data_IF_907862240810
#
_entry.id   IF_907862240810
#
_cell.length_a   1.000
_cell.length_b   1.000
_cell.length_c   1.000
_cell.angle_alpha   90.00
_cell.angle_beta   90.00
_cell.angle_gamma   90.00
#
_symmetry.space_group_name_H-M   'P 1'
#
loop_
_entity.id
_entity.type
_entity.pdbx_description
1 polymer ?
#
# COMPACT_ATOMS: atom_id res chain seq x y z
N UNK A 1 23.98 16.06 -28.00
CA UNK A 1 23.84 16.53 -27.14
C UNK A 1 23.18 14.75 -26.75
N UNK A 2 23.96 14.22 -26.02
CA UNK A 2 23.51 13.05 -25.20
C UNK A 2 22.51 13.18 -24.42
N UNK A 3 21.23 11.84 -25.16
CA UNK A 3 20.38 11.44 -24.67
C UNK A 3 20.95 10.99 -23.09
N UNK A 4 20.84 11.41 -21.67
CA UNK A 4 20.98 10.83 -20.68
C UNK A 4 19.88 9.78 -20.51
N UNK A 5 20.42 8.50 -20.81
CA UNK A 5 19.92 7.17 -20.34
C UNK A 5 19.01 7.37 -19.60
N UNK A 6 17.46 7.35 -19.62
CA UNK A 6 16.78 7.29 -18.66
C UNK A 6 16.64 6.17 -17.40
N UNK A 7 17.54 6.74 -15.96
CA UNK A 7 18.21 5.89 -15.14
C UNK A 7 16.38 4.81 -14.90
N UNK A 8 17.10 3.40 -15.18
CA UNK A 8 15.88 2.30 -15.01
C UNK A 8 16.13 2.25 -13.71
N UNK A 9 14.51 2.18 -12.73
CA UNK A 9 13.92 2.10 -11.64
C UNK A 9 15.19 0.39 -11.36
N UNK A 10 15.90 0.80 -9.96
CA UNK A 10 16.49 -0.64 -9.93
C UNK A 10 15.93 -1.00 -8.20
N UNK A 11 14.73 -0.53 -8.10
CA UNK A 11 13.39 -0.93 -6.60
C UNK A 11 13.05 -2.80 -6.89
N UNK A 12 13.36 -3.29 -5.86
CA UNK A 12 12.70 -4.84 -5.64
C UNK A 12 11.31 -4.26 -5.29
N UNK A 13 10.49 -5.70 -5.85
CA UNK A 13 9.03 -5.82 -5.29
C UNK A 13 8.85 -6.28 -3.83
N UNK A 14 8.25 -5.79 -3.61
CA UNK A 14 7.25 -6.15 -1.92
C UNK A 14 6.25 -7.16 -2.51
N UNK A 15 6.69 -8.34 -2.83
CA UNK A 15 5.64 -9.46 -3.19
C UNK A 15 4.79 -9.98 -1.95
N UNK A 16 3.86 -10.82 -2.50
CA UNK A 16 2.41 -11.15 -1.21
C UNK A 16 3.38 -11.49 -0.24
N UNK A 17 4.99 -12.72 -0.41
CA UNK A 17 5.54 -13.56 0.45
C UNK A 17 6.08 -12.73 1.29
N UNK A 18 6.73 -10.91 0.60
CA UNK A 18 7.59 -10.46 1.04
C UNK A 18 6.60 -9.83 2.29
N UNK A 19 5.38 -9.40 1.74
CA UNK A 19 4.63 -8.71 2.28
C UNK A 19 4.13 -9.68 3.80
N UNK A 20 3.96 -10.69 3.40
CA UNK A 20 3.33 -11.61 4.89
C UNK A 20 4.30 -11.81 6.01
N UNK A 21 5.84 -11.72 5.68
CA UNK A 21 7.35 -11.67 6.52
C UNK A 21 7.14 -9.61 7.02
N UNK A 22 7.16 -9.20 6.05
CA UNK A 22 6.55 -7.36 6.90
C UNK A 22 5.97 -7.45 8.11
N UNK A 23 4.58 -8.08 7.10
CA UNK A 23 3.52 -8.15 8.52
C UNK A 23 3.32 -8.53 10.06
N UNK A 24 4.06 -9.92 9.74
CA UNK A 24 4.74 -10.56 10.56
C UNK A 24 5.41 -9.68 12.02
N UNK A 25 6.40 -9.09 11.37
CA UNK A 25 7.62 -8.65 12.02
C UNK A 25 7.35 -7.21 12.94
N UNK A 26 6.13 -6.77 12.01
CA UNK A 26 5.80 -5.21 12.63
C UNK A 26 6.11 -5.05 14.29
N UNK A 27 5.53 -6.53 14.84
CA UNK A 27 5.33 -6.46 16.10
C UNK A 27 6.65 -5.94 17.32
N UNK A 28 7.76 -6.11 16.34
CA UNK A 28 9.16 -6.03 16.86
C UNK A 28 9.48 -5.35 16.82
N UNK A 29 9.16 -4.14 16.07
CA UNK A 29 9.66 -2.92 15.31
C UNK A 29 8.43 -1.42 15.66
N UNK A 30 7.57 -1.71 15.87
CA UNK A 30 6.51 -0.62 16.23
C UNK A 30 6.35 -0.91 18.35
N UNK A 31 6.26 0.49 18.41
CA UNK A 31 6.72 0.87 19.79
C UNK A 31 5.52 0.36 20.60
N UNK A 32 4.28 -0.02 20.01
CA UNK A 32 2.86 -0.68 20.49
C UNK A 32 2.39 -1.29 19.67
N UNK A 33 1.26 -1.80 20.39
CA UNK A 33 0.34 -2.91 19.83
C UNK A 33 -0.64 -1.66 18.75
N UNK A 34 -1.37 -0.65 18.81
CA UNK A 34 -1.59 0.30 17.88
C UNK A 34 -0.73 1.01 16.82
N UNK A 35 0.06 0.90 16.91
CA UNK A 35 1.22 1.49 15.71
C UNK A 35 1.55 -0.12 14.84
N UNK A 36 1.63 -1.19 15.67
CA UNK A 36 1.49 -2.64 15.17
C UNK A 36 0.42 -1.97 14.11
N UNK A 37 -0.61 -2.22 14.44
CA UNK A 37 -2.00 -2.09 13.71
C UNK A 37 -2.61 -1.21 12.73
N UNK A 38 -1.65 -0.19 12.76
CA UNK A 38 -1.80 1.19 11.70
C UNK A 38 -0.49 0.66 11.01
N UNK A 39 0.32 -0.08 11.38
CA UNK A 39 1.33 -0.41 9.88
C UNK A 39 0.93 -1.44 9.29
N UNK A 40 0.51 -2.53 9.75
CA UNK A 40 -0.09 -3.80 8.98
C UNK A 40 -1.34 -2.96 8.14
N UNK A 41 -2.03 -2.38 8.90
CA UNK A 41 -3.54 -1.78 7.96
C UNK A 41 -2.98 -1.11 6.55
N UNK A 42 -1.66 -0.17 7.67
CA UNK A 42 -1.80 0.54 6.00
C UNK A 42 -0.55 -0.05 5.39
N UNK A 43 0.08 -1.03 5.17
CA UNK A 43 1.13 -2.06 4.34
C UNK A 43 0.27 -2.50 3.41
N UNK A 44 -0.96 -3.30 4.50
CA UNK A 44 -1.73 -4.43 3.27
C UNK A 44 -2.54 -3.18 2.79
N UNK A 45 -3.18 -2.31 2.81
CA UNK A 45 -3.75 -1.55 1.65
C UNK A 45 -3.33 -0.97 0.39
N UNK A 46 -1.87 -0.82 0.85
CA UNK A 46 -0.62 -0.33 0.08
C UNK A 46 -0.41 -1.72 -0.76
N UNK A 47 -0.16 -2.61 -0.76
CA UNK A 47 -0.03 -3.74 -1.38
C UNK A 47 -1.85 -4.19 -1.89
N UNK A 48 -2.45 -4.58 -1.79
CA UNK A 48 -3.87 -5.10 -2.41
C UNK A 48 -4.58 -4.03 -2.86
N UNK A 49 -4.47 -3.22 -2.45
CA UNK A 49 -5.28 -1.71 -3.07
C UNK A 49 -4.53 -1.36 -4.61
N UNK A 50 -3.20 -1.97 -4.96
CA UNK A 50 -1.89 -0.89 -5.64
C UNK A 50 -1.68 0.32 -5.44
N UNK A 51 -1.95 0.73 -4.58
CA UNK A 51 -2.02 2.51 -4.09
C UNK A 51 -0.34 3.11 -4.61
N UNK A 52 -0.59 4.40 -4.53
CA UNK A 52 0.27 4.87 -4.26
C UNK A 52 0.53 5.34 -2.96
N UNK A 53 1.63 5.55 -2.47
CA UNK A 53 1.65 6.04 -0.84
C UNK A 53 1.49 7.08 -0.60
N UNK A 54 1.11 8.43 -1.51
CA UNK A 54 0.81 9.54 -1.19
C UNK A 54 -0.30 9.79 -1.34
N UNK A 55 -1.23 8.54 -1.76
CA UNK A 55 -3.09 8.38 -1.35
C UNK A 55 -3.23 7.79 0.10
N UNK A 56 -2.04 7.06 0.59
CA UNK A 56 -2.54 6.63 2.04
C UNK A 56 -1.51 7.95 3.01
N UNK A 57 -1.15 8.39 2.83
CA UNK A 57 0.03 8.90 3.72
C UNK A 57 0.15 10.57 3.42
N UNK A 58 0.09 11.33 4.80
CA UNK A 58 0.05 12.76 4.43
C UNK A 58 1.49 13.13 3.97
N UNK A 59 1.81 14.11 2.51
CA UNK A 59 2.64 14.30 2.48
C UNK A 59 2.98 16.36 2.63
N UNK A 60 2.38 16.96 2.62
CA UNK A 60 2.23 18.23 2.61
C UNK A 60 0.41 18.56 2.60
N UNK A 61 0.13 19.97 3.05
CA UNK A 61 -1.16 20.51 2.84
C UNK A 61 -2.04 20.30 1.38
N UNK A 62 -1.35 21.25 0.51
CA UNK A 62 -1.42 20.83 -0.30
C UNK A 62 -2.13 19.52 -1.16
N UNK A 63 -1.36 18.82 -0.83
CA UNK A 63 -1.84 16.72 -1.05
C UNK A 63 -2.91 16.82 -0.16
N UNK A 64 -3.48 17.10 0.87
CA UNK A 64 -4.03 16.64 2.29
C UNK A 64 -5.12 16.07 1.83
N UNK A 65 -5.92 16.88 0.29
CA UNK A 65 -6.80 16.22 -0.34
C UNK A 65 -7.01 15.41 -1.00
N UNK A 66 -5.76 14.55 -1.08
CA UNK A 66 -5.52 13.22 -2.45
C UNK A 66 -5.40 12.02 -1.06
N UNK A 67 -5.57 12.70 0.13
CA UNK A 67 -5.02 10.91 1.45
C UNK A 67 -6.48 10.89 1.63
N UNK A 68 -6.44 9.43 1.23
CA UNK A 68 -7.63 8.58 2.16
C UNK A 68 -8.22 9.03 3.14
N UNK A 69 -9.51 9.27 3.79
CA UNK A 69 -10.26 9.75 4.56
C UNK A 69 -10.68 8.52 5.31
N UNK A 70 -10.97 9.06 6.48
CA UNK A 70 -11.86 7.42 7.05
C UNK A 70 -13.40 7.51 7.05
N UNK A 71 -13.86 8.39 5.95
CA UNK A 71 -15.34 8.29 5.49
C UNK A 71 -15.40 7.96 4.08
N UNK A 72 -13.95 7.92 3.41
CA UNK A 72 -13.94 7.32 2.03
C UNK A 72 -13.81 5.98 2.01
N UNK A 73 -13.72 4.63 3.40
CA UNK A 73 -14.23 3.49 3.53
C UNK A 73 -15.49 2.74 3.86
N UNK A 74 -15.45 1.99 3.60
CA UNK A 74 -17.32 1.73 3.94
C UNK A 74 -16.67 -0.11 3.71
N UNK A 75 -17.39 -0.94 4.78
CA UNK A 75 -17.26 -1.97 4.96
C UNK A 75 -18.73 -2.94 4.32
N UNK A 76 -18.58 -4.12 4.04
CA UNK A 76 -19.53 -5.12 3.76
C UNK A 76 -19.14 -6.31 4.35
N UNK A 77 -19.88 -6.26 5.87
CA UNK A 77 -20.13 -7.25 6.86
C UNK A 77 -20.34 -8.68 5.76
N UNK A 78 -21.20 -9.05 5.11
CA UNK A 78 -22.00 -9.91 4.67
C UNK A 78 -21.09 -10.69 3.22
N UNK A 79 -20.44 -9.92 2.33
CA UNK A 79 -19.37 -10.21 1.70
C UNK A 79 -17.53 -9.60 2.02
N UNK A 80 -18.17 -9.83 3.10
CA UNK A 80 -16.32 -9.11 4.07
C UNK A 80 -15.43 -8.36 3.08
N UNK A 81 -15.93 -7.50 2.50
CA UNK A 81 -15.03 -6.81 1.54
C UNK A 81 -15.13 -5.27 2.46
N UNK A 82 -14.26 -4.54 1.79
CA UNK A 82 -14.00 -3.38 2.00
C UNK A 82 -14.12 -2.34 0.45
N UNK A 83 -15.23 -1.29 0.41
CA UNK A 83 -14.68 -0.11 -0.62
C UNK A 83 -14.26 0.98 -0.19
N UNK A 84 -12.78 1.10 -1.14
CA UNK A 84 -12.12 2.09 -0.66
C UNK A 84 -11.88 3.29 -2.08
N UNK A 85 -12.51 4.24 -1.48
CA UNK A 85 -13.04 5.52 -2.70
C UNK A 85 -11.81 6.53 -2.70
N UNK A 86 -10.90 6.61 -3.84
CA UNK A 86 -9.81 7.38 -3.91
C UNK A 86 -10.65 8.60 -5.13
N UNK A 87 -10.65 10.05 -4.76
CA UNK A 87 -11.42 10.93 -4.77
C UNK A 87 -10.68 11.62 -5.67
N UNK A 88 -9.40 11.72 -5.79
CA UNK A 88 -8.56 12.44 -6.97
C UNK A 88 -7.30 11.62 -6.88
N UNK A 89 -6.51 10.96 -7.44
CA UNK A 89 -4.99 10.58 -8.01
C UNK A 89 -4.34 12.42 -8.64
N UNK A 90 -3.26 11.91 -8.72
CA UNK A 90 -2.45 13.16 -9.28
C UNK A 90 -2.31 13.56 -10.85
N UNK A 91 -2.61 12.23 -11.23
CA UNK A 91 -3.02 12.04 -12.57
C UNK A 91 -4.45 12.25 -13.17
N UNK A 92 -5.34 12.49 -12.30
CA UNK A 92 -6.96 12.97 -12.78
C UNK A 92 -6.85 14.46 -12.95
N UNK A 93 -6.95 15.07 -14.28
CA UNK A 93 -7.09 16.48 -14.45
C UNK A 93 -8.95 16.59 -14.56
N UNK A 94 -9.51 15.64 -14.13
CA UNK A 94 -11.03 15.26 -14.27
C UNK A 94 -12.39 15.21 -13.41
N UNK A 95 -11.44 14.66 -11.79
CA UNK A 95 -11.65 14.63 -10.95
C UNK A 95 -13.03 13.45 -10.55
N UNK A 96 -12.57 12.20 -11.36
CA UNK A 96 -13.53 11.10 -11.41
C UNK A 96 -12.71 10.44 -10.41
N UNK A 97 -13.52 10.37 -9.26
CA UNK A 97 -13.11 8.99 -8.01
C UNK A 97 -13.27 7.78 -8.57
N UNK A 98 -12.69 6.55 -7.78
CA UNK A 98 -12.14 5.78 -8.07
C UNK A 98 -12.47 4.43 -7.12
N UNK A 99 -13.17 3.59 -6.89
CA UNK A 99 -13.80 2.65 -5.93
C UNK A 99 -12.76 1.60 -6.29
N UNK A 100 -12.40 1.21 -5.37
CA UNK A 100 -11.41 -0.28 -5.09
C UNK A 100 -12.47 -0.94 -4.01
N UNK A 101 -12.95 -2.53 -4.66
CA UNK A 101 -13.33 -3.58 -4.14
C UNK A 101 -12.04 -4.22 -3.21
N UNK A 102 -12.39 -4.61 -2.43
CA UNK A 102 -11.41 -5.24 -1.74
C UNK A 102 -11.86 -6.30 -0.50
N UNK A 103 -11.63 -7.79 -1.21
CA UNK A 103 -12.27 -8.90 -0.89
C UNK A 103 -11.27 -9.49 0.59
N UNK A 104 -12.02 -10.44 1.38
CA UNK A 104 -11.37 -11.04 2.16
C UNK A 104 -10.50 -12.08 1.39
N UNK A 105 -9.15 -12.55 1.88
CA UNK A 105 -8.43 -13.86 1.16
C UNK A 105 -9.16 -15.01 2.36
N UNK A 106 -9.91 -15.96 1.36
CA UNK A 106 -10.52 -16.78 2.48
C UNK A 106 -9.40 -18.37 2.69
N UNK A 107 -7.90 -17.75 1.71
CA UNK A 107 -6.28 -18.78 1.77
C UNK A 107 -5.86 -18.58 3.00
N UNK A 108 -5.81 -17.50 3.68
CA UNK A 108 -4.80 -16.71 4.06
C UNK A 108 -5.18 -15.94 5.26
N UNK A 109 -5.67 -16.00 6.82
CA UNK A 109 -6.12 -15.18 7.58
C UNK A 109 -5.02 -14.45 8.14
N UNK A 110 -4.12 -14.59 8.03
CA UNK A 110 -2.55 -13.71 8.36
C UNK A 110 -2.78 -12.70 7.55
N UNK A 111 -3.21 -12.38 6.33
CA UNK A 111 -2.51 -11.63 4.83
C UNK A 111 -4.23 -11.13 4.81
N UNK A 112 -5.50 -10.99 5.85
CA UNK A 112 -6.34 -10.25 5.04
C UNK A 112 -6.65 -8.65 5.56
N UNK A 113 -6.53 -8.28 4.68
CA UNK A 113 -6.62 -6.61 4.24
C UNK A 113 -7.91 -5.96 4.86
N UNK A 114 -8.93 -6.68 4.58
CA UNK A 114 -10.29 -6.48 5.75
C UNK A 114 -10.20 -6.31 6.73
N UNK A 115 -9.74 -7.57 7.43
CA UNK A 115 -9.84 -7.86 8.51
C UNK A 115 -8.09 -6.85 9.48
N UNK A 116 -7.42 -6.60 8.77
CA UNK A 116 -6.05 -5.65 9.26
C UNK A 116 -6.99 -4.10 9.43
N UNK A 117 -7.96 -3.84 8.39
CA UNK A 117 -8.69 -2.06 8.45
C UNK A 117 -9.59 -2.61 9.56
N UNK A 118 -10.01 -3.28 9.81
CA UNK A 118 -10.88 -3.47 10.96
C UNK A 118 -10.45 -3.38 11.98
N UNK A 119 -9.45 -4.19 12.91
CA UNK A 119 -8.53 -4.35 13.70
C UNK A 119 -7.81 -3.30 14.13
N UNK A 120 -7.24 -2.29 13.27
CA UNK A 120 -6.70 -1.01 13.46
C UNK A 120 -8.11 0.12 13.79
N UNK A 121 -9.35 0.43 13.28
CA UNK A 121 -10.35 0.91 13.04
C UNK A 121 -11.10 0.43 14.30
N UNK A 122 -11.22 -0.06 15.18
CA UNK A 122 -11.54 -0.19 16.44
C UNK A 122 -10.45 0.31 17.58
N UNK A 123 -9.39 0.63 16.89
CA UNK A 123 -8.13 1.12 18.30
C UNK A 123 -8.23 2.57 17.28
N UNK A 124 -8.50 2.85 16.69
CA UNK A 124 -8.22 4.29 15.83
C UNK A 124 -8.95 5.29 17.01
N UNK A 125 -8.31 6.84 17.29
CA UNK A 125 -8.81 7.50 17.94
C UNK A 125 -9.99 8.14 17.02
N UNK A 126 -11.42 8.47 17.90
CA UNK A 126 -12.43 8.81 17.17
C UNK A 126 -12.28 10.45 16.61
N UNK A 127 -11.65 10.55 15.32
CA UNK A 127 -11.23 11.73 14.68
C UNK A 127 -11.74 11.78 13.60
N UNK A 128 -12.05 12.89 13.21
CA UNK A 128 -12.27 13.47 11.25
C UNK A 128 -11.11 13.37 10.80
N UNK A 129 -11.27 13.44 9.33
CA UNK A 129 -9.69 13.45 8.86
C UNK A 129 -9.47 11.78 7.93
N UNK A 130 -7.86 12.11 8.09
CA UNK A 130 -7.12 10.54 7.25
C UNK A 130 -7.14 9.65 8.07
N UNK A 131 -7.69 8.41 6.92
CA UNK A 131 -7.67 7.35 7.31
C UNK A 131 -6.84 6.67 8.49
N UNK A 132 -5.38 6.92 8.41
CA UNK A 132 -4.32 6.31 8.97
C UNK A 132 -3.62 7.70 9.98
N UNK A 133 -3.25 7.14 11.18
CA UNK A 133 -3.15 8.85 12.13
C UNK A 133 -2.63 7.71 13.25
N UNK A 134 -1.93 8.53 14.16
CA UNK A 134 -0.74 8.05 15.40
C UNK A 134 -1.90 8.27 16.60
N UNK A 135 -1.66 7.61 17.52
CA UNK A 135 -2.81 7.66 18.78
C UNK A 135 -2.64 9.27 19.31
N UNK A 136 -2.03 9.95 19.08
CA UNK A 136 -1.85 11.68 19.27
C UNK A 136 -2.58 12.13 18.65
N UNK A 137 -3.50 11.75 17.27
CA UNK A 137 -4.06 12.31 16.16
C UNK A 137 -2.63 12.72 14.89
N UNK A 138 -2.06 13.21 14.81
CA UNK A 138 -0.75 12.72 14.08
C UNK A 138 -1.48 12.35 13.13
N UNK A 139 -0.96 12.42 11.97
CA UNK A 139 -1.35 11.95 10.63
C UNK A 139 -0.02 11.05 10.25
N UNK A 140 -0.07 10.57 9.70
CA UNK A 140 1.17 9.27 9.08
C UNK A 140 1.48 9.83 7.79
N UNK A 141 3.43 10.22 8.23
CA UNK A 141 3.52 10.77 7.53
C UNK A 141 4.26 9.37 6.51
N UNK A 142 4.66 9.73 5.06
CA UNK A 142 5.86 9.28 4.11
C UNK A 142 7.24 8.86 4.48
N UNK A 143 7.46 9.99 5.41
CA UNK A 143 8.54 9.77 6.37
C UNK A 143 8.34 8.27 7.33
N UNK A 144 7.52 8.67 8.15
CA UNK A 144 7.05 7.30 9.11
C UNK A 144 7.17 5.86 8.44
N UNK A 145 6.28 6.14 7.41
CA UNK A 145 5.92 4.61 6.71
C UNK A 145 7.35 4.14 6.22
N UNK A 146 8.06 4.96 5.54
CA UNK A 146 9.61 4.82 5.26
C UNK A 146 10.37 4.26 5.82
N UNK A 147 10.49 4.67 7.31
CA UNK A 147 11.10 4.50 8.25
C UNK A 147 10.43 3.12 8.74
N UNK A 148 9.61 2.74 9.15
CA UNK A 148 9.25 1.50 9.52
C UNK A 148 9.25 0.10 8.44
N UNK A 149 8.91 0.26 7.09
CA UNK A 149 9.12 -0.34 6.51
C UNK A 149 11.16 -0.99 6.41
N UNK A 150 12.04 -0.05 6.41
CA UNK A 150 13.27 -0.04 6.64
C UNK A 150 13.35 -0.51 7.66
N UNK A 151 13.41 -0.23 9.02
CA UNK A 151 13.14 -0.75 10.25
C UNK A 151 12.66 -2.66 10.01
N UNK A 152 11.79 -2.87 9.44
CA UNK A 152 11.20 -4.06 9.48
C UNK A 152 11.88 -4.84 8.46
N UNK A 153 12.39 -4.50 7.09
CA UNK A 153 13.22 -5.26 5.98
C UNK A 153 14.73 -5.29 6.79
N UNK A 154 15.04 -4.47 7.31
CA UNK A 154 16.47 -4.62 8.51
C UNK A 154 16.50 -6.07 9.10
N UNK A 155 15.07 -5.45 9.95
CA UNK A 155 14.75 -7.24 11.08
C UNK A 155 14.74 -8.44 10.18
N UNK A 156 14.18 -8.80 9.09
CA UNK A 156 14.41 -9.50 8.38
C UNK A 156 15.78 -9.70 7.24
N UNK A 157 16.50 -9.13 7.99
CA UNK A 157 18.06 -9.12 7.38
C UNK A 157 18.39 -9.16 5.24
N UNK A 158 17.47 -8.23 5.16
CA UNK A 158 17.21 -7.55 3.89
C UNK A 158 17.36 -5.78 3.51
N UNK A 159 18.37 -6.40 2.54
CA UNK A 159 18.74 -4.94 2.17
C UNK A 159 17.80 -3.18 2.20
N UNK A 160 17.24 -2.83 2.77
CA UNK A 160 16.59 -1.85 3.32
C UNK A 160 16.77 -0.64 1.76
N UNK A 161 18.16 -0.70 1.16
CA UNK A 161 18.34 0.51 0.45
C UNK A 161 17.86 -0.07 -1.40
N UNK A 162 17.08 -1.35 -1.06
CA UNK A 162 16.84 -1.69 -2.54
C UNK A 162 15.43 -1.85 -2.91
N UNK A 163 14.60 -1.03 -1.48
CA UNK A 163 13.16 -1.32 -1.14
C UNK A 163 12.85 0.50 -1.40
N UNK A 164 11.86 1.19 -1.40
CA UNK A 164 11.02 1.98 -1.06
C UNK A 164 9.26 2.13 -0.84
N UNK A 165 8.75 2.91 -0.76
CA UNK A 165 7.27 3.14 -0.77
C UNK A 165 6.87 2.65 -1.87
N UNK A 166 7.38 2.37 -2.83
CA UNK A 166 6.56 2.37 -4.57
C UNK A 166 6.90 0.74 -4.63
N UNK A 167 7.47 -0.06 -4.17
CA UNK A 167 7.93 -1.30 -4.01
C UNK A 167 6.94 -1.96 -3.76
N UNK A 168 6.15 -1.79 -3.01
CA UNK A 168 4.44 -1.84 -2.98
C UNK A 168 3.60 -2.37 -3.68
N UNK A 169 3.63 -1.17 -4.42
CA UNK A 169 3.05 -1.08 -6.07
C UNK A 169 3.30 -2.04 -7.31
N UNK A 170 4.81 -2.11 -7.49
CA UNK A 170 5.77 -2.27 -7.92
C UNK A 170 5.47 -4.39 -7.68
N UNK A 171 5.58 -4.46 -6.66
CA UNK A 171 5.12 -5.91 -5.93
C UNK A 171 3.96 -6.72 -6.19
N UNK A 172 2.69 -5.79 -6.00
CA UNK A 172 1.27 -6.17 -6.11
C UNK A 172 1.13 -6.15 -7.88
N UNK A 173 1.72 -5.09 -8.81
CA UNK A 173 1.83 -6.29 -10.09
C UNK A 173 2.40 -7.10 -10.42
N UNK A 174 3.52 -7.29 -9.76
CA UNK A 174 4.59 -8.57 -9.84
C UNK A 174 3.85 -9.61 -9.45
N UNK A 175 3.36 -9.71 -8.47
CA UNK A 175 2.02 -10.75 -7.87
C UNK A 175 1.02 -11.19 -7.98
N UNK A 176 0.30 -10.18 -9.03
CA UNK A 176 -0.40 -10.23 -9.91
C UNK A 176 0.04 -11.65 -11.20
N UNK A 177 0.82 -10.65 -11.87
CA UNK A 177 1.07 -11.39 -13.16
C UNK A 177 2.25 -12.39 -12.80
N UNK A 178 2.43 -13.00 -11.73
CA UNK A 178 3.22 -14.78 -10.93
C UNK A 178 1.06 -15.41 -10.59
N UNK A 179 0.40 -14.74 -10.31
CA UNK A 179 -0.89 -15.57 -10.61
C UNK A 179 -1.31 -15.50 -11.60
N UNK A 180 -0.92 -14.71 -12.79
CA UNK A 180 -1.17 -15.32 -14.36
C UNK A 180 -2.64 -14.25 -14.58
N UNK A 181 -2.55 -13.11 -14.12
CA UNK A 181 -3.28 -12.28 -14.84
C UNK A 181 -2.88 -11.71 -15.96
N UNK A 182 -3.60 -11.13 -16.73
CA UNK A 182 -3.29 -10.52 -17.63
C UNK A 182 -3.09 -9.29 -17.58
N UNK A 183 -1.88 -8.55 -18.37
CA UNK A 183 -1.50 -7.24 -18.41
C UNK A 183 -2.84 -5.83 -18.25
N UNK A 184 -3.81 -6.24 -19.23
CA UNK A 184 -5.15 -5.50 -19.19
C UNK A 184 -5.66 -5.45 -17.71
N UNK A 185 -5.89 -6.57 -16.84
CA UNK A 185 -6.67 -6.48 -15.32
C UNK A 185 -5.82 -5.84 -14.57
N UNK A 186 -4.45 -6.30 -14.34
CA UNK A 186 -3.37 -5.41 -13.63
C UNK A 186 -3.22 -3.94 -14.25
N UNK A 187 -3.24 -3.51 -15.30
CA UNK A 187 -3.41 -2.01 -15.92
C UNK A 187 -4.57 -1.66 -15.04
N UNK A 188 -5.96 -2.32 -15.08
CA UNK A 188 -7.22 -1.93 -14.24
C UNK A 188 -6.91 -1.44 -12.89
N UNK A 189 -6.81 -2.98 -12.05
CA UNK A 189 -6.41 -2.59 -10.21
C UNK A 189 -4.91 -1.91 -10.05
N UNK A 190 -4.38 -1.47 -11.20
CA UNK A 190 -3.56 -0.56 -10.55
C UNK A 190 -3.49 0.45 -11.32
N UNK A 191 -4.32 1.11 -11.87
CA UNK A 191 -5.11 2.56 -12.65
C UNK A 191 -3.57 2.77 -13.29
N UNK A 192 -2.84 1.80 -14.09
CA UNK A 192 -2.11 2.45 -15.05
C UNK A 192 -2.63 2.66 -16.69
N UNK A 193 -1.88 3.51 -17.36
CA UNK A 193 -2.36 3.91 -18.42
C UNK A 193 -1.13 2.49 -19.55
N UNK A 194 -1.57 2.16 -20.37
CA UNK A 194 -1.31 1.05 -21.08
C UNK A 194 0.31 1.22 -21.11
N UNK A 195 1.19 1.83 -21.57
CA UNK A 195 2.78 2.29 -21.52
C UNK A 195 3.21 1.68 -20.01
N UNK A 196 2.82 1.91 -19.09
CA UNK A 196 3.23 1.98 -17.66
C UNK A 196 3.52 0.89 -17.02
N UNK A 197 3.18 0.01 -17.40
CA UNK A 197 2.44 -1.45 -16.43
C UNK A 197 3.86 -2.51 -16.80
N UNK A 198 4.34 -2.26 -17.61
CA UNK A 198 5.90 -2.57 -18.35
C UNK A 198 6.84 -2.54 -16.88
N UNK A 199 6.93 -1.58 -16.71
CA UNK A 199 7.60 -1.19 -15.71
C UNK A 199 7.70 -1.46 -14.08
N UNK A 200 6.42 -1.69 -13.64
CA UNK A 200 6.51 -2.14 -12.81
C UNK A 200 6.16 -3.72 -12.17
N UNK A 201 6.14 -4.58 -13.40
CA UNK A 201 5.86 -5.93 -14.11
C UNK A 201 8.01 -6.70 -13.46
N UNK A 202 8.24 -7.35 -12.02
CA UNK A 202 10.04 -6.90 -11.95
C UNK A 202 9.63 -8.69 -11.53
N UNK A 203 9.63 -9.74 -12.50
CA UNK A 203 9.83 -10.98 -12.49
C UNK A 203 11.91 -10.87 -12.31
N UNK A 204 12.78 -10.64 -12.98
CA UNK A 204 13.68 -11.24 -12.85
C UNK A 204 14.41 -10.26 -11.36
N UNK A 205 13.62 -9.58 -10.19
CA UNK A 205 14.16 -9.39 -9.48
C UNK A 205 13.16 -9.67 -7.82
N UNK A 206 12.69 -10.63 -8.07
CA UNK A 206 12.47 -11.20 -7.00
C UNK A 206 13.23 -11.63 -5.96
N UNK A 207 12.92 -11.44 -4.59
CA UNK A 207 14.22 -12.03 -3.41
C UNK A 207 13.13 -13.17 -3.27
N UNK A 208 13.94 -14.29 -3.07
CA UNK A 208 13.65 -15.52 -2.57
C UNK A 208 14.75 -15.80 -1.05
#
# INVERSE_FOLDING_TARGET
>A
MQHLGKRVDSRKPITFDVLKWLILILHRVCKSIYETKLFRAAFALAFFGFMRIGEITYVNKNADNHVLKISDNKFNDIDSEVFVTIMSSKTDQIGCSTTLILSSNDNDNELCVVKMLKDYLQLRPDSQGQLFCHLNHNKLTRFQFLAVLRSALNFIIWNPEEFNTHSFRIGAATTAALEGKTDEEIQTLGRWNSNSLKSYIRLSRLVN
#
